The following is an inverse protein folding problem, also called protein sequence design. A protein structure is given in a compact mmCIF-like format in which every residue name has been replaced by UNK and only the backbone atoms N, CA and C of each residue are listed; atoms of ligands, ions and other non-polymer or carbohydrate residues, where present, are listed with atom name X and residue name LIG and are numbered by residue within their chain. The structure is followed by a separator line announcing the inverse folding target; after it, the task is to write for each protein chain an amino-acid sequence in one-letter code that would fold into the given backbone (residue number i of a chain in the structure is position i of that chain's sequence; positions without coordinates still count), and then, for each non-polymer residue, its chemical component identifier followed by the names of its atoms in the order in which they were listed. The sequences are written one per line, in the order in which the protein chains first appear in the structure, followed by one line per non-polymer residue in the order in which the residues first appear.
data_IF_457626509920
#
_entry.id   IF_457626509920
#
_cell.length_a   1.000
_cell.length_b   1.000
_cell.length_c   1.000
_cell.angle_alpha   90.00
_cell.angle_beta   90.00
_cell.angle_gamma   90.00
#
_symmetry.space_group_name_H-M   'P 1'
#
loop_
_entity.id
_entity.type
_entity.pdbx_description
1 polymer ?
#
# COMPACT_ATOMS: atom_id res chain seq x y z
N UNK A 1 -15.53 -6.83 3.88
CA UNK A 1 -16.45 -6.92 2.78
C UNK A 1 -17.76 -5.80 2.55
N UNK A 2 -18.76 -6.26 3.37
CA UNK A 2 -19.70 -5.56 3.07
C UNK A 2 -19.42 -4.03 3.36
N UNK A 3 -19.05 -3.32 4.49
CA UNK A 3 -18.95 -1.85 4.87
C UNK A 3 -18.14 -1.11 3.52
N UNK A 4 -17.41 -1.77 2.79
CA UNK A 4 -16.77 -1.08 1.49
C UNK A 4 -17.67 -1.22 0.20
N UNK A 5 -18.48 -2.13 0.32
CA UNK A 5 -19.46 -1.81 -1.03
C UNK A 5 -20.62 -0.77 -0.88
N UNK A 6 -20.89 -0.69 0.81
CA UNK A 6 -21.77 0.47 1.00
C UNK A 6 -21.37 2.45 1.20
N UNK A 7 -19.80 1.82 1.05
CA UNK A 7 -19.06 3.40 0.53
C UNK A 7 -18.13 3.41 -0.76
N UNK A 8 -18.73 2.51 -1.97
CA UNK A 8 -18.26 2.76 -3.04
C UNK A 8 -16.51 2.04 -2.70
N UNK A 9 -15.76 1.82 -2.13
CA UNK A 9 -14.72 1.33 -1.93
C UNK A 9 -14.33 -0.11 -2.32
N UNK A 10 -13.58 -0.18 -3.34
CA UNK A 10 -13.14 -1.39 -3.79
C UNK A 10 -12.26 -2.33 -3.15
N UNK A 11 -12.46 -3.16 -2.43
CA UNK A 11 -11.54 -3.56 -1.32
C UNK A 11 -10.55 -4.69 -1.61
N UNK A 12 -9.70 -4.90 -1.43
CA UNK A 12 -8.52 -5.24 -1.56
C UNK A 12 -8.68 -7.31 -1.83
N UNK A 13 -8.28 -8.02 -2.61
CA UNK A 13 -9.33 -9.46 -2.73
C UNK A 13 -8.07 -10.02 -1.97
N UNK A 14 -8.76 -11.03 -1.61
CA UNK A 14 -8.23 -11.70 -0.48
C UNK A 14 -7.05 -12.06 -0.68
N UNK A 15 -6.25 -12.85 -1.84
CA UNK A 15 -5.19 -13.27 -2.83
C UNK A 15 -3.99 -12.04 -1.93
N UNK A 16 -4.32 -10.99 -2.43
CA UNK A 16 -2.85 -9.68 -2.48
C UNK A 16 -2.83 -9.38 -1.06
N UNK A 17 -4.37 -9.38 -0.05
CA UNK A 17 -4.10 -9.63 1.15
C UNK A 17 -3.13 -10.38 1.78
N UNK A 18 -3.44 -12.07 1.80
CA UNK A 18 -2.93 -12.92 2.03
C UNK A 18 -1.12 -12.95 1.64
N UNK A 19 -0.75 -12.07 0.40
CA UNK A 19 0.48 -11.85 -0.23
C UNK A 19 1.20 -10.91 0.95
N UNK A 20 0.50 -9.45 1.17
CA UNK A 20 0.64 -8.47 1.95
C UNK A 20 0.86 -9.09 3.54
N UNK A 21 0.56 -9.62 3.91
CA UNK A 21 0.45 -10.88 5.19
C UNK A 21 1.91 -11.28 5.01
N UNK A 22 2.12 -11.85 4.28
CA UNK A 22 3.06 -12.56 4.20
C UNK A 22 4.39 -12.22 3.78
N UNK A 23 4.52 -11.08 2.91
CA UNK A 23 5.49 -9.71 3.15
C UNK A 23 5.81 -9.39 4.00
N UNK A 24 4.84 -8.71 4.98
CA UNK A 24 5.42 -8.16 6.35
C UNK A 24 5.79 -9.02 7.15
N UNK A 25 5.39 -10.56 7.34
CA UNK A 25 5.94 -11.47 8.33
C UNK A 25 7.12 -11.92 7.94
N UNK A 26 7.30 -11.65 6.52
CA UNK A 26 8.59 -12.42 6.39
C UNK A 26 9.84 -11.38 6.47
N UNK A 27 9.07 -10.24 6.53
CA UNK A 27 10.16 -8.79 6.61
C UNK A 27 10.26 -8.30 8.22
N UNK A 28 9.69 -9.08 8.83
CA UNK A 28 9.25 -8.79 10.32
C UNK A 28 8.94 -7.64 10.15
N UNK A 29 8.02 -7.24 9.75
CA UNK A 29 7.73 -5.56 9.34
C UNK A 29 7.15 -4.94 10.82
N UNK A 30 8.00 -3.72 11.63
CA UNK A 30 7.57 -3.52 12.82
C UNK A 30 6.47 -1.99 12.43
N UNK A 31 7.12 -1.16 11.32
CA UNK A 31 6.97 -0.12 11.28
C UNK A 31 6.33 -0.11 9.74
N UNK A 32 4.79 0.12 9.34
CA UNK A 32 4.31 0.07 8.21
C UNK A 32 3.97 1.11 7.91
N UNK A 33 3.74 2.07 6.67
CA UNK A 33 3.04 3.36 6.06
C UNK A 33 2.11 2.47 4.80
N UNK A 34 0.79 2.75 5.23
CA UNK A 34 -0.26 2.78 4.12
C UNK A 34 -0.83 3.88 3.89
N UNK A 35 -1.06 3.95 2.28
CA UNK A 35 -1.65 4.95 1.69
C UNK A 35 -3.27 4.72 0.76
N UNK A 36 -4.15 5.08 1.33
CA UNK A 36 -5.21 4.62 1.17
C UNK A 36 -5.34 3.61 2.69
N UNK A 37 -6.33 3.86 3.15
CA UNK A 37 -6.79 3.29 4.72
C UNK A 37 -8.19 2.30 3.63
N UNK A 38 -9.24 3.41 3.41
CA UNK A 38 -10.21 2.75 2.99
C UNK A 38 -10.93 2.06 4.14
N UNK A 39 -11.83 0.91 3.83
CA UNK A 39 -12.34 0.47 4.80
C UNK A 39 -11.38 -0.34 5.97
N UNK A 40 -10.23 -0.58 5.43
CA UNK A 40 -9.37 -1.25 6.48
C UNK A 40 -9.24 -2.58 6.06
N UNK A 41 -9.69 -3.02 5.03
CA UNK A 41 -9.61 -4.19 4.79
C UNK A 41 -7.69 -4.72 4.52
N UNK A 42 -6.80 -3.88 3.82
CA UNK A 42 -5.49 -4.29 3.47
C UNK A 42 -4.79 -4.34 5.10
N UNK A 43 -5.13 -2.99 5.49
CA UNK A 43 -4.54 -2.59 7.29
C UNK A 43 -4.96 -3.49 7.71
N UNK A 44 -6.03 -4.62 7.91
CA UNK A 44 -6.26 -5.81 8.76
C UNK A 44 -5.08 -6.50 8.39
N UNK A 45 -5.13 -7.01 7.18
CA UNK A 45 -4.24 -8.05 6.64
C UNK A 45 -2.71 -7.33 6.84
N UNK A 46 -2.10 -6.16 6.77
CA UNK A 46 -1.10 -6.13 7.40
C UNK A 46 -0.39 -6.15 8.90
N UNK A 47 -1.90 -5.71 9.62
CA UNK A 47 -1.69 -6.23 11.02
C UNK A 47 -1.37 -7.55 11.08
N UNK A 48 -1.86 -8.55 10.80
CA UNK A 48 -1.67 -9.80 10.73
C UNK A 48 -0.32 -10.49 10.56
N UNK A 49 0.14 -9.69 9.95
CA UNK A 49 1.57 -9.73 9.15
C UNK A 49 2.65 -9.47 9.95
N UNK A 50 2.39 -8.43 10.64
CA UNK A 50 3.51 -7.41 11.53
C UNK A 50 3.55 -8.06 12.90
N UNK A 51 4.96 -7.67 13.13
CA UNK A 51 4.54 -8.13 15.07
C UNK A 51 3.99 -7.55 15.76
N UNK A 52 4.10 -8.62 16.39
CA UNK A 52 2.99 -7.86 17.40
C UNK A 52 3.37 -6.39 18.06
N UNK A 53 4.24 -6.04 18.29
CA UNK A 53 4.51 -4.65 19.01
C UNK A 53 4.77 -3.12 17.76
N UNK A 54 4.03 -3.68 16.48
CA UNK A 54 4.63 -2.35 15.44
C UNK A 54 3.38 -1.91 15.00
N UNK A 55 3.31 -0.96 14.37
CA UNK A 55 2.33 0.57 14.27
C UNK A 55 2.03 0.40 12.63
N UNK A 56 0.98 0.60 12.29
CA UNK A 56 0.45 0.56 11.09
C UNK A 56 -0.06 2.06 10.66
N UNK A 57 0.95 2.86 10.54
CA UNK A 57 0.43 4.49 10.04
C UNK A 57 -0.08 4.26 8.26
N UNK A 58 -1.85 4.54 7.93
CA UNK A 58 -2.48 4.29 7.44
C UNK A 58 -3.38 6.22 7.63
N UNK A 59 -2.79 6.24 5.94
CA UNK A 59 -3.11 7.56 5.47
C UNK A 59 -4.57 8.03 4.37
N UNK A 60 -5.53 8.71 4.84
CA UNK A 60 -6.53 8.17 4.02
C UNK A 60 -7.52 9.96 4.06
N UNK A 61 -7.39 10.43 3.13
CA UNK A 61 -8.21 12.29 2.95
C UNK A 61 -9.77 11.87 3.30
N UNK A 62 -10.40 10.73 3.08
CA UNK A 62 -11.69 10.33 3.61
C UNK A 62 -12.36 10.05 4.97
N UNK A 63 -13.05 11.00 5.52
CA UNK A 63 -13.13 10.81 7.12
C UNK A 63 -13.83 9.58 7.31
N UNK A 64 -14.87 9.19 6.64
CA UNK A 64 -15.41 7.92 6.55
C UNK A 64 -15.06 7.01 6.54
N UNK A 65 -14.17 6.55 5.44
CA UNK A 65 -13.06 5.84 5.28
C UNK A 65 -12.21 5.09 6.87
N UNK A 66 -11.79 6.40 7.62
CA UNK A 66 -10.92 6.07 8.48
C UNK A 66 -11.78 5.58 9.56
N UNK A 67 -13.34 6.48 9.73
CA UNK A 67 -14.10 5.97 10.86
C UNK A 67 -14.43 4.15 10.92
N UNK A 68 -14.40 4.36 9.50
CA UNK A 68 -14.91 2.75 9.10
C UNK A 68 -13.70 1.81 9.68
N UNK A 69 -12.41 1.79 9.41
CA UNK A 69 -11.01 1.06 9.72
C UNK A 69 -11.00 1.17 10.92
N UNK A 70 -11.10 2.32 11.68
CA UNK A 70 -11.18 2.10 13.39
C UNK A 70 -11.97 1.44 13.88
N UNK A 71 -13.23 1.36 13.58
CA UNK A 71 -13.84 0.18 13.69
C UNK A 71 -13.39 -1.08 13.76
N UNK A 72 -13.23 -1.80 12.35
CA UNK A 72 -12.65 -2.59 12.02
C UNK A 72 -11.51 -3.24 12.63
N UNK A 73 -10.90 -2.49 12.90
CA UNK A 73 -9.47 -2.59 13.74
C UNK A 73 -9.56 -3.08 15.01
N UNK A 74 -10.55 -2.32 15.85
CA UNK A 74 -11.13 -2.63 17.15
C UNK A 74 -12.08 -4.05 16.81
N UNK A 75 -12.98 -4.39 16.39
CA UNK A 75 -13.35 -5.36 15.93
C UNK A 75 -12.60 -6.52 15.98
N UNK A 76 -11.21 -6.20 14.86
CA UNK A 76 -10.46 -7.51 14.72
C UNK A 76 -9.36 -7.96 15.82
N UNK A 77 -9.71 -7.04 17.22
CA UNK A 77 -9.02 -7.31 18.75
C UNK A 77 -7.66 -6.49 18.56
N UNK A 78 -7.12 -5.53 17.67
CA UNK A 78 -6.26 -4.62 17.75
C UNK A 78 -6.58 -3.46 18.63
N UNK A 79 -5.58 -3.55 19.30
CA UNK A 79 -4.95 -2.27 20.44
C UNK A 79 -4.84 -0.89 19.84
N UNK A 80 -5.74 -0.48 20.38
CA UNK A 80 -5.84 1.29 20.05
C UNK A 80 -4.23 1.66 19.34
N UNK A 81 -3.55 1.54 20.23
CA UNK A 81 -2.07 1.86 19.50
C UNK A 81 -1.27 1.09 18.49
N UNK A 82 -1.66 -0.19 17.99
CA UNK A 82 -1.13 -0.92 17.06
C UNK A 82 -1.48 0.18 15.48
N UNK A 83 -2.38 0.73 15.40
CA UNK A 83 -3.23 1.52 14.12
C UNK A 83 -2.95 3.13 14.15
N UNK A 84 -2.22 4.18 13.83
CA UNK A 84 -2.04 5.37 13.80
C UNK A 84 -2.73 5.72 12.06
N UNK A 85 -4.52 6.28 12.47
CA UNK A 85 -5.00 6.43 11.38
C UNK A 85 -4.78 8.34 11.21
N UNK A 86 -4.43 8.66 10.13
CA UNK A 86 -4.17 10.24 9.65
C UNK A 86 -5.11 10.34 9.00
N UNK A 87 -5.94 11.58 8.76
CA UNK A 87 -6.85 11.66 7.91
C UNK A 87 -6.04 13.29 6.80
N UNK A 88 -5.86 13.07 5.54
CA UNK A 88 -5.45 13.93 4.89
C UNK A 88 -4.95 13.54 3.30
N UNK A 89 -4.31 13.94 2.51
CA UNK A 89 -3.99 13.86 1.18
C UNK A 89 -2.33 13.31 1.60
N UNK A 90 -2.24 12.15 1.08
CA UNK A 90 -0.78 11.42 0.68
C UNK A 90 0.01 12.33 1.17
N UNK A 91 0.43 12.78 -0.02
CA UNK A 91 1.52 13.76 -0.85
C UNK A 91 1.66 15.00 0.70
N UNK A 92 0.82 15.30 1.72
CA UNK A 92 0.63 16.49 2.50
C UNK A 92 1.36 15.74 3.15
N UNK A 93 1.21 14.64 3.63
CA UNK A 93 1.73 13.56 4.84
C UNK A 93 3.03 12.96 4.75
N UNK A 94 2.90 12.68 4.20
CA UNK A 94 4.34 11.85 3.67
C UNK A 94 5.47 12.73 3.46
N UNK A 95 5.60 14.01 3.59
CA UNK A 95 7.01 14.53 4.04
C UNK A 95 7.44 14.71 5.28
N UNK A 96 6.50 14.91 6.30
CA UNK A 96 6.51 14.41 7.61
C UNK A 96 6.82 13.42 8.49
N UNK A 97 6.82 12.25 7.99
CA UNK A 97 7.26 10.93 8.11
C UNK A 97 8.84 10.99 8.13
N UNK A 98 9.01 10.15 9.13
CA UNK A 98 10.70 10.12 9.64
C UNK A 98 11.29 9.34 7.86
N UNK A 99 12.56 9.43 7.96
CA UNK A 99 13.27 8.82 6.91
C UNK A 99 13.98 7.63 7.38
N UNK A 100 14.27 6.70 6.60
CA UNK A 100 14.71 5.15 6.54
C UNK A 100 13.80 4.93 8.21
N UNK A 101 12.73 5.26 8.56
CA UNK A 101 12.33 4.69 9.45
C UNK A 101 11.28 3.64 9.77
N UNK A 102 10.60 3.08 8.18
CA UNK A 102 10.17 1.80 7.78
C UNK A 102 10.37 1.01 7.20
N UNK A 103 9.83 -0.06 7.85
CA UNK A 103 10.02 -1.72 7.01
C UNK A 103 9.38 -1.95 5.81
N UNK A 104 7.89 -0.98 5.54
CA UNK A 104 7.08 -1.47 4.61
C UNK A 104 6.16 -0.16 4.16
N UNK A 105 6.05 0.23 2.82
CA UNK A 105 5.55 1.32 2.82
C UNK A 105 4.08 0.40 1.12
N UNK A 106 3.16 0.33 1.89
CA UNK A 106 1.56 0.31 0.99
C UNK A 106 1.22 1.04 0.41
N UNK A 107 1.25 1.10 -0.99
CA UNK A 107 0.06 2.45 -1.82
C UNK A 107 -1.23 1.62 -2.82
N UNK A 108 -2.05 2.05 -2.05
CA UNK A 108 -3.29 1.72 -3.10
C UNK A 108 -4.42 2.81 -2.69
N UNK A 109 -3.57 3.82 -2.83
CA UNK A 109 -4.40 5.62 -3.36
C UNK A 109 -4.43 5.95 -4.93
N UNK A 110 -5.11 7.10 -5.72
CA UNK A 110 -5.29 7.08 -6.64
C UNK A 110 -3.94 7.03 -7.58
N UNK A 111 -3.63 6.58 -8.92
CA UNK A 111 -2.59 5.91 -9.55
C UNK A 111 -1.89 7.36 -10.34
N UNK A 112 -2.61 9.03 -10.29
CA UNK A 112 -1.52 9.86 -10.43
C UNK A 112 -0.84 9.89 -9.25
N UNK A 113 -1.03 9.33 -7.93
CA UNK A 113 0.06 9.40 -7.19
C UNK A 113 1.11 9.15 -6.81
N UNK A 114 1.34 7.56 -7.58
CA UNK A 114 2.03 6.46 -7.21
C UNK A 114 3.59 6.83 -7.53
N UNK A 115 3.98 7.49 -8.55
CA UNK A 115 5.05 8.05 -9.03
C UNK A 115 5.49 8.84 -7.99
N UNK A 116 4.84 9.49 -6.97
CA UNK A 116 5.49 10.92 -5.94
C UNK A 116 5.63 9.72 -5.02
N UNK A 117 4.63 8.94 -4.61
CA UNK A 117 5.07 8.04 -3.56
C UNK A 117 6.20 6.93 -3.56
N UNK A 118 6.54 6.59 -5.33
CA UNK A 118 7.65 5.90 -5.18
C UNK A 118 8.82 6.58 -4.84
N UNK A 119 8.96 8.15 -5.36
CA UNK A 119 10.01 9.01 -4.55
C UNK A 119 10.17 9.35 -2.98
N UNK A 120 8.95 8.97 -2.39
CA UNK A 120 8.51 9.33 -0.75
C UNK A 120 9.29 8.11 -0.35
N UNK A 121 8.97 6.87 -0.50
CA UNK A 121 8.73 5.52 -0.23
C UNK A 121 10.92 5.62 -0.08
N UNK A 122 11.36 5.78 -1.06
CA UNK A 122 12.99 5.87 -1.40
C UNK A 122 13.15 6.44 -0.08
N UNK A 123 12.94 7.22 0.65
CA UNK A 123 13.62 8.35 1.60
C UNK A 123 12.93 7.65 2.76
N UNK A 124 12.03 6.93 2.98
CA UNK A 124 11.16 6.61 4.10
C UNK A 124 11.65 5.14 4.46
N UNK A 125 12.03 4.38 3.57
CA UNK A 125 12.04 2.86 3.81
C UNK A 125 13.54 2.77 4.41
N UNK A 126 13.73 1.54 5.17
CA UNK A 126 15.14 1.62 5.33
C UNK A 126 15.81 0.22 4.27
N UNK A 127 17.22 0.41 4.12
CA UNK A 127 17.58 -0.60 3.20
C UNK A 127 16.85 -1.70 3.93
N UNK A 128 16.56 -2.71 2.95
CA UNK A 128 16.27 -4.44 2.79
C UNK A 128 14.82 -3.87 2.96
N UNK A 129 14.21 -2.73 3.13
CA UNK A 129 12.78 -2.09 3.74
C UNK A 129 11.60 -2.80 2.18
N UNK A 130 10.35 -2.59 1.82
CA UNK A 130 9.55 -2.96 0.85
C UNK A 130 8.09 -2.05 0.52
N UNK A 131 8.76 -1.41 -0.91
CA UNK A 131 7.34 -0.77 -1.10
C UNK A 131 6.79 -1.62 -1.93
N UNK A 132 5.14 -1.43 -1.61
CA UNK A 132 4.68 -2.25 -2.25
C UNK A 132 3.14 -1.61 -3.19
N UNK A 133 3.11 -1.65 -4.65
CA UNK A 133 2.11 -0.54 -5.49
C UNK A 133 1.05 -1.84 -5.81
N UNK A 134 -0.56 -1.84 -5.29
CA UNK A 134 -1.30 -2.30 -5.44
C UNK A 134 -2.22 -2.22 -7.29
N UNK A 135 -2.78 -2.41 -7.45
CA UNK A 135 -3.70 -2.22 -8.87
C UNK A 135 -2.60 -2.28 -10.34
N UNK A 136 -1.46 -3.03 -10.05
CA UNK A 136 -0.42 -2.73 -11.02
C UNK A 136 -0.64 -3.37 -12.58
N UNK A 137 -1.68 -3.91 -12.54
CA UNK A 137 -2.30 -4.62 -14.18
C UNK A 137 -3.12 -3.33 -14.43
N UNK A 138 -3.62 -2.49 -13.65
CA UNK A 138 -4.52 -1.26 -14.15
C UNK A 138 -6.09 -1.78 -14.48
N UNK A 139 -6.89 -1.46 -14.32
CA UNK A 139 -8.45 -1.49 -14.80
C UNK A 139 -8.45 -2.47 -15.87
N UNK A 140 -9.05 -3.77 -15.23
CA UNK A 140 -9.26 -4.96 -16.08
C UNK A 140 -8.08 -5.40 -17.04
N UNK A 141 -6.93 -5.00 -16.55
CA UNK A 141 -5.82 -5.58 -17.18
C UNK A 141 -4.43 -5.05 -17.99
N UNK A 142 -5.38 -3.72 -18.53
CA UNK A 142 -5.19 -2.87 -19.31
C UNK A 142 -3.69 -2.66 -19.97
N UNK A 143 -2.72 -2.87 -18.66
CA UNK A 143 -1.80 -2.59 -18.29
C UNK A 143 -1.11 -3.30 -19.81
N UNK A 144 -1.41 -4.46 -19.66
CA UNK A 144 -0.67 -5.42 -20.89
C UNK A 144 -1.53 -5.75 -22.20
N UNK A 145 -2.36 -4.67 -22.40
CA UNK A 145 -3.20 -3.88 -23.70
C UNK A 145 -2.53 -3.41 -24.46
N UNK A 146 -1.78 -3.77 -24.98
CA UNK A 146 -0.80 -2.54 -26.19
C UNK A 146 -1.52 -1.54 -26.46
N UNK A 147 -2.80 -1.78 -26.66
CA UNK A 147 -3.21 -0.55 -27.54
C UNK A 147 -3.75 0.70 -26.46
N UNK A 148 -3.49 0.04 -25.18
CA UNK A 148 -4.33 0.81 -23.43
C UNK A 148 -3.45 2.72 -23.79
N UNK A 149 -3.67 3.30 -24.10
CA UNK A 149 -3.10 4.50 -23.88
C UNK A 149 -3.49 5.59 -22.93
N UNK A 150 -4.67 5.14 -21.91
CA UNK A 150 -5.43 6.22 -20.94
C UNK A 150 -3.85 6.46 -19.90
N UNK A 151 -3.93 7.74 -19.31
CA UNK A 151 -3.00 8.12 -17.98
C UNK A 151 -2.58 7.12 -17.36
N UNK A 152 -3.44 6.60 -16.69
CA UNK A 152 -3.28 5.19 -15.65
C UNK A 152 -2.53 4.11 -16.14
N UNK A 153 -2.79 3.68 -17.04
CA UNK A 153 -1.87 2.64 -18.09
C UNK A 153 -1.02 3.23 -18.25
N UNK A 154 -0.49 4.15 -18.61
CA UNK A 154 0.67 4.80 -19.12
C UNK A 154 1.50 4.80 -17.59
N UNK A 155 0.95 5.74 -17.04
CA UNK A 155 2.12 6.07 -15.59
C UNK A 155 2.25 4.19 -15.13
N UNK A 156 1.19 3.40 -15.07
CA UNK A 156 2.23 1.89 -14.32
C UNK A 156 2.74 1.52 -14.77
N UNK A 157 3.03 1.58 -16.42
CA UNK A 157 3.49 1.06 -17.01
C UNK A 157 5.30 1.48 -17.05
N UNK A 158 5.14 2.93 -16.88
CA UNK A 158 6.37 3.66 -16.99
C UNK A 158 6.93 3.10 -15.27
N UNK A 159 6.42 3.30 -14.33
CA UNK A 159 6.76 3.05 -13.09
C UNK A 159 7.41 1.47 -13.17
N UNK A 160 6.84 0.65 -13.84
CA UNK A 160 7.36 -0.66 -14.12
C UNK A 160 8.81 -0.96 -14.59
N UNK A 161 8.32 -0.12 -16.13
CA UNK A 161 9.81 0.06 -16.54
C UNK A 161 10.96 1.00 -15.40
N UNK A 162 10.96 1.69 -14.51
CA UNK A 162 11.53 2.91 -13.75
C UNK A 162 12.08 1.46 -12.69
N UNK A 163 11.67 0.80 -12.15
CA UNK A 163 11.24 0.25 -10.88
C UNK A 163 12.76 -1.42 -11.79
N UNK A 164 12.10 -1.72 -12.84
CA UNK A 164 13.04 -2.83 -13.39
C UNK A 164 14.17 -2.18 -14.28
N UNK A 165 14.71 -0.69 -14.25
CA UNK A 165 15.86 -0.20 -15.39
C UNK A 165 16.72 0.34 -13.61
N UNK A 166 16.17 0.41 -12.40
CA UNK A 166 16.56 0.80 -10.90
C UNK A 166 18.03 0.05 -10.52
N UNK A 167 18.91 0.44 -10.25
CA UNK A 167 19.73 -0.15 -9.60
C UNK A 167 19.24 -0.37 -7.56
N UNK A 168 18.61 0.78 -7.26
CA UNK A 168 18.24 0.94 -6.07
C UNK A 168 17.07 0.02 -5.59
N UNK A 169 16.24 -0.62 -6.70
CA UNK A 169 15.37 -1.32 -6.84
C UNK A 169 15.46 -2.96 -6.85
N UNK A 170 15.06 -3.94 -6.14
CA UNK A 170 14.63 -5.41 -6.16
C UNK A 170 13.16 -5.46 -6.26
N UNK A 171 12.97 -5.85 -7.71
CA UNK A 171 11.82 -5.71 -8.42
C UNK A 171 10.97 -6.72 -8.70
N UNK A 172 9.64 -7.38 -7.45
CA UNK A 172 8.91 -8.85 -8.52
C UNK A 172 7.70 -8.22 -8.18
N UNK A 173 6.77 -8.54 -9.86
CA UNK A 173 5.50 -8.71 -9.73
C UNK A 173 5.09 -9.58 -9.47
N UNK A 174 4.52 -9.81 -8.64
CA UNK A 174 3.24 -10.79 -8.07
C UNK A 174 1.53 -10.40 -8.65
N UNK A 175 0.96 -12.09 -9.47
CA UNK A 175 0.18 -11.72 -10.49
C UNK A 175 -0.72 -12.22 -9.13
N UNK A 176 -1.22 -10.98 -8.54
CA UNK A 176 -2.34 -11.67 -7.12
C UNK A 176 -2.82 -10.04 -6.84
N UNK A 177 -4.14 -10.38 -7.10
CA UNK A 177 -5.59 -9.42 -7.37
C UNK A 177 -5.57 -8.46 -8.51
N UNK A 178 -5.51 -7.29 -8.67
CA UNK A 178 -5.21 -6.82 -10.04
C UNK A 178 -3.44 -5.92 -9.80
N UNK A 179 -3.23 -7.16 -9.60
CA UNK A 179 -1.17 -7.49 -9.74
C UNK A 179 -0.34 -6.50 -8.71
N UNK A 180 0.52 -6.74 -7.64
CA UNK A 180 1.43 -6.22 -6.84
C UNK A 180 2.90 -5.67 -7.16
N UNK A 181 3.11 -4.59 -7.41
CA UNK A 181 4.91 -4.39 -7.43
C UNK A 181 5.56 -4.43 -6.52
N UNK A 182 6.03 -5.52 -6.05
CA UNK A 182 6.65 -5.21 -5.04
C UNK A 182 8.15 -5.08 -5.31
N UNK A 183 9.01 -3.79 -4.32
CA UNK A 183 9.71 -3.03 -4.96
C UNK A 183 10.85 -3.16 -3.34
N UNK A 184 11.85 -4.44 -3.42
CA UNK A 184 12.97 -3.87 -2.16
C UNK A 184 13.88 -2.92 -2.36
N UNK A 185 14.21 -1.90 -1.39
CA UNK A 185 15.10 -1.26 -1.08
C UNK A 185 16.27 -2.00 -0.90
N UNK A 186 17.41 -1.87 -2.12
CA UNK A 186 19.20 -2.11 -2.05
C UNK A 186 19.39 -1.16 -0.96
#
# INVERSE_FOLDING_TARGET
MAAAREVGVVALPAGAGAALRLLAAVIQARTVVEIGTGTGVSGLWLLGGMRADGVLTTIDAEQEHQRLARRAFAMAGHAPGRARIITGRALDVLPRLADGGYDLVFVDGPVSDYAACVVAARRLLRAGGLLVLNRMFGVNGRVVDPTARDPDTVALREIARQARDSEEWLPALLPSGEGLLCLMRR
#
